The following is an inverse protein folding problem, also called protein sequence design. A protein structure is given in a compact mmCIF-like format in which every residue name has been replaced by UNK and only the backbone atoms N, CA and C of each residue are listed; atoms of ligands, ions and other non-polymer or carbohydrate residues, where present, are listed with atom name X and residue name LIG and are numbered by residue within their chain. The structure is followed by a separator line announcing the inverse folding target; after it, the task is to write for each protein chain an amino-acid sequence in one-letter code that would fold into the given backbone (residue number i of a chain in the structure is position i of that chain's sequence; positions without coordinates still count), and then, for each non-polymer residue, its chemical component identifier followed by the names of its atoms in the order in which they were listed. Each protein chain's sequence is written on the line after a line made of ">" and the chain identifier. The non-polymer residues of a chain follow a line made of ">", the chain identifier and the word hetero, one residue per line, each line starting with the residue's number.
data_IF_215417348898
#
_entry.id   IF_215417348898
#
_cell.length_a   1.000
_cell.length_b   1.000
_cell.length_c   1.000
_cell.angle_alpha   90.00
_cell.angle_beta   90.00
_cell.angle_gamma   90.00
#
_symmetry.space_group_name_H-M   'P 1'
#
loop_
_entity.id
_entity.type
_entity.pdbx_description
1 polymer ?
#
# COMPACT_ATOMS: atom_id res chain seq x y z
N UNK A 1 17.23 15.55 23.79
CA UNK A 1 17.95 15.56 23.04
C UNK A 1 18.73 14.60 22.78
N UNK A 2 18.14 13.07 22.59
CA UNK A 2 19.53 11.89 22.57
C UNK A 2 18.39 10.75 22.20
N UNK A 3 17.32 10.83 21.74
CA UNK A 3 16.41 10.02 21.30
C UNK A 3 16.77 9.87 19.70
N UNK A 4 16.99 10.55 19.41
CA UNK A 4 16.88 10.83 17.72
C UNK A 4 18.83 10.11 16.94
N UNK A 5 19.67 10.34 17.72
CA UNK A 5 20.90 9.54 17.82
C UNK A 5 20.89 7.82 18.02
N UNK A 6 20.21 7.84 18.71
CA UNK A 6 19.79 5.93 18.90
C UNK A 6 19.82 5.69 17.86
N UNK A 7 18.39 5.92 17.23
CA UNK A 7 17.76 5.54 15.64
C UNK A 7 19.02 5.31 14.98
N UNK A 8 19.58 6.45 14.45
CA UNK A 8 20.60 6.73 13.35
C UNK A 8 22.11 5.67 13.69
N UNK A 9 21.87 5.77 14.66
CA UNK A 9 23.02 4.19 14.97
C UNK A 9 23.01 3.01 14.78
N UNK A 10 21.05 2.71 14.89
CA UNK A 10 20.78 1.27 14.34
C UNK A 10 20.90 1.12 13.03
N UNK A 11 20.24 1.82 12.49
CA UNK A 11 19.98 1.86 10.93
C UNK A 11 22.08 2.09 10.11
N UNK A 12 22.59 2.72 10.81
CA UNK A 12 23.93 2.52 9.96
C UNK A 12 24.51 1.20 10.48
N UNK A 13 24.36 0.49 11.10
CA UNK A 13 24.44 -0.96 11.72
C UNK A 13 24.17 -1.97 10.70
N UNK A 14 22.29 -1.71 10.40
CA UNK A 14 21.78 -2.99 10.13
C UNK A 14 22.49 -2.96 8.33
N UNK A 15 22.58 -1.93 7.78
CA UNK A 15 23.03 -1.39 6.49
C UNK A 15 24.67 -2.06 6.37
N UNK A 16 25.95 -1.71 7.62
CA UNK A 16 27.08 -2.75 7.50
C UNK A 16 26.51 -4.04 7.03
N UNK A 17 25.64 -4.58 8.01
CA UNK A 17 25.03 -6.13 8.37
C UNK A 17 25.19 -6.71 6.90
N UNK A 18 24.05 -6.15 6.19
CA UNK A 18 23.65 -6.57 4.68
C UNK A 18 24.62 -6.19 4.01
N UNK A 19 25.58 -5.52 3.71
CA UNK A 19 26.74 -5.38 2.88
C UNK A 19 27.75 -6.39 3.18
N UNK A 20 28.46 -6.78 4.55
CA UNK A 20 29.29 -7.66 4.95
C UNK A 20 28.71 -8.92 4.61
N UNK A 21 27.09 -9.63 4.14
CA UNK A 21 26.40 -10.38 3.91
C UNK A 21 26.10 -10.75 2.51
N UNK A 22 25.87 -9.84 1.79
CA UNK A 22 26.20 -9.50 0.13
C UNK A 22 27.78 -9.92 -0.06
N UNK A 23 28.37 -9.46 0.50
CA UNK A 23 30.28 -9.45 -0.01
C UNK A 23 30.66 -10.75 0.43
N UNK A 24 30.53 -11.55 1.83
CA UNK A 24 30.56 -12.46 1.94
C UNK A 24 30.16 -13.94 1.14
N UNK A 25 28.75 -13.54 0.52
CA UNK A 25 28.25 -14.27 -0.52
C UNK A 25 28.87 -14.13 -2.03
N UNK A 26 29.52 -13.15 -2.57
CA UNK A 26 30.60 -12.84 -3.66
C UNK A 26 31.91 -13.67 -3.46
N UNK A 27 32.61 -13.91 -2.28
CA UNK A 27 33.36 -14.69 -2.34
C UNK A 27 33.87 -15.48 -2.72
N UNK A 28 32.63 -16.14 -3.10
CA UNK A 28 32.35 -18.01 -3.44
C UNK A 28 32.16 -18.09 -4.79
N UNK A 29 32.49 -17.53 -5.82
CA UNK A 29 32.31 -19.01 -7.04
C UNK A 29 32.75 -18.04 -8.10
N UNK A 30 34.19 -18.01 -8.60
CA UNK A 30 34.53 -17.86 -9.69
C UNK A 30 35.41 -19.30 -10.23
N UNK A 31 35.08 -19.63 -11.64
CA UNK A 31 36.14 -20.22 -12.35
C UNK A 31 35.76 -18.83 -13.96
N UNK A 32 37.17 -18.60 -13.73
CA UNK A 32 37.59 -17.28 -15.27
C UNK A 32 37.05 -17.61 -16.66
N UNK A 33 36.18 -17.00 -17.25
CA UNK A 33 36.42 -17.39 -18.74
C UNK A 33 36.88 -15.99 -19.64
N UNK A 34 37.49 -15.46 -20.10
CA UNK A 34 38.38 -14.44 -20.59
C UNK A 34 37.21 -13.76 -21.65
N UNK A 35 36.85 -12.24 -21.76
CA UNK A 35 36.31 -11.60 -22.51
C UNK A 35 35.85 -9.92 -21.86
N UNK A 36 37.12 -9.13 -23.03
CA UNK A 36 36.85 -7.97 -23.19
C UNK A 36 35.43 -7.09 -23.44
N UNK A 37 34.09 -6.40 -22.30
CA UNK A 37 33.91 -5.49 -22.71
C UNK A 37 33.76 -4.26 -21.93
N UNK A 38 34.73 -2.86 -22.26
CA UNK A 38 34.39 -1.92 -21.64
C UNK A 38 32.90 -1.16 -22.22
N UNK A 39 31.76 -0.99 -21.56
CA UNK A 39 30.39 -0.65 -22.24
C UNK A 39 29.88 -0.93 -21.07
N UNK A 40 29.44 -0.41 -19.47
CA UNK A 40 28.22 -0.40 -18.58
C UNK A 40 27.04 0.16 -19.38
N UNK A 41 26.30 -0.59 -20.39
CA UNK A 41 24.89 -0.82 -20.75
C UNK A 41 24.35 -2.18 -19.62
N UNK A 42 23.94 -2.08 -18.69
CA UNK A 42 23.08 -3.23 -17.74
C UNK A 42 22.72 -3.97 -18.72
N UNK A 43 23.53 -5.12 -18.88
CA UNK A 43 22.81 -6.59 -19.10
C UNK A 43 22.30 -6.91 -18.14
N UNK A 44 21.02 -6.75 -18.30
CA UNK A 44 20.00 -7.87 -18.01
C UNK A 44 20.33 -9.52 -18.85
N UNK A 45 20.91 -10.27 -17.71
CA UNK A 45 20.76 -11.45 -18.24
C UNK A 45 18.90 -11.86 -18.75
N UNK A 46 19.08 -11.94 -20.12
CA UNK A 46 18.18 -12.79 -20.68
C UNK A 46 17.90 -13.97 -20.62
N UNK A 47 17.31 -14.28 -18.78
CA UNK A 47 16.72 -15.92 -18.77
C UNK A 47 15.96 -16.03 -19.78
N UNK A 48 16.29 -16.93 -20.49
CA UNK A 48 15.17 -17.64 -21.37
C UNK A 48 14.38 -18.00 -21.04
N UNK A 49 13.12 -17.24 -20.53
CA UNK A 49 11.96 -17.94 -19.85
C UNK A 49 11.22 -18.60 -20.94
N UNK A 50 11.20 -19.50 -21.44
CA UNK A 50 10.13 -20.50 -22.05
C UNK A 50 8.46 -19.60 -22.27
N UNK A 51 8.61 -18.48 -22.71
CA UNK A 51 7.14 -18.11 -22.68
C UNK A 51 5.95 -18.96 -23.43
N UNK A 52 5.86 -20.79 -23.91
CA UNK A 52 5.35 -21.00 -24.23
C UNK A 52 4.65 -21.82 -22.84
N UNK A 53 5.63 -22.38 -21.88
CA UNK A 53 5.45 -22.87 -20.92
C UNK A 53 5.48 -22.17 -19.59
N UNK A 54 4.58 -20.67 -20.10
CA UNK A 54 4.44 -19.98 -18.59
C UNK A 54 3.61 -20.96 -18.00
N UNK A 55 2.77 -20.54 -16.81
CA UNK A 55 1.36 -20.74 -16.16
C UNK A 55 0.42 -20.40 -16.09
N UNK A 56 -0.76 -20.80 -16.80
CA UNK A 56 -1.70 -19.54 -17.23
C UNK A 56 -1.95 -18.82 -15.93
N UNK A 57 -2.39 -17.26 -16.33
CA UNK A 57 -2.28 -16.18 -15.35
C UNK A 57 -3.05 -16.37 -14.39
N UNK A 58 -4.40 -17.18 -14.71
CA UNK A 58 -5.15 -17.21 -14.13
C UNK A 58 -4.94 -17.80 -12.37
N UNK A 59 -4.29 -19.07 -13.06
CA UNK A 59 -3.52 -20.27 -11.93
C UNK A 59 -3.07 -19.42 -11.32
N UNK A 60 -2.16 -18.50 -11.42
CA UNK A 60 -1.09 -17.86 -10.37
C UNK A 60 -1.56 -16.57 -9.72
N UNK A 61 -2.95 -16.01 -10.54
CA UNK A 61 -3.60 -15.05 -9.92
C UNK A 61 -4.68 -15.42 -9.12
N UNK A 62 -5.40 -16.51 -9.17
CA UNK A 62 -6.98 -16.79 -8.67
C UNK A 62 -6.41 -17.50 -7.33
N UNK A 63 -5.59 -17.20 -6.45
CA UNK A 63 -5.19 -17.81 -5.28
C UNK A 63 -5.77 -16.67 -4.19
N UNK A 64 -5.93 -15.60 -4.67
CA UNK A 64 -6.19 -14.07 -3.60
C UNK A 64 -7.32 -13.46 -4.41
N UNK A 65 -8.82 -14.44 -4.35
CA UNK A 65 -9.62 -14.61 -5.05
C UNK A 65 -10.40 -13.93 -3.42
N UNK A 66 -9.86 -13.25 -2.86
CA UNK A 66 -10.79 -12.37 -1.17
C UNK A 66 -11.51 -11.29 -1.86
N UNK A 67 -12.37 -11.25 -1.79
CA UNK A 67 -13.28 -10.25 -1.62
C UNK A 67 -13.26 -9.06 -1.51
N UNK A 68 -13.27 -8.16 -1.99
CA UNK A 68 -12.81 -6.76 -1.78
C UNK A 68 -13.35 -6.05 -0.04
N UNK A 69 -12.43 -5.91 0.47
CA UNK A 69 -13.08 -6.04 2.02
C UNK A 69 -13.11 -4.36 1.88
N UNK A 70 -14.13 -3.51 2.25
CA UNK A 70 -14.24 -2.06 2.16
C UNK A 70 -13.68 -2.12 3.27
N UNK A 71 -12.91 -1.65 3.66
CA UNK A 71 -12.18 -0.90 5.21
C UNK A 71 -12.93 -0.24 5.58
N UNK A 72 -13.68 0.38 6.35
CA UNK A 72 -14.29 1.54 6.87
C UNK A 72 -13.25 1.86 8.01
N UNK A 73 -12.57 2.92 7.53
CA UNK A 73 -11.67 3.55 8.61
C UNK A 73 -12.75 3.61 9.91
N UNK A 74 -11.93 3.86 10.79
CA UNK A 74 -12.52 5.28 12.22
C UNK A 74 -12.90 6.20 11.87
N UNK A 75 -12.29 6.80 10.57
CA UNK A 75 -12.89 7.92 10.05
C UNK A 75 -14.16 8.07 9.16
N UNK A 76 -14.08 6.92 8.60
CA UNK A 76 -15.22 6.43 7.98
C UNK A 76 -16.85 6.23 9.00
N UNK A 77 -16.41 6.04 10.23
CA UNK A 77 -17.27 5.56 11.47
C UNK A 77 -17.74 7.24 11.98
N UNK A 78 -16.92 7.49 12.09
CA UNK A 78 -17.30 9.43 12.75
C UNK A 78 -17.85 9.90 11.65
N UNK A 79 -17.58 10.10 10.38
CA UNK A 79 -18.73 10.38 9.45
C UNK A 79 -20.27 10.02 9.88
N UNK A 80 -20.34 8.53 9.57
CA UNK A 80 -21.15 8.49 9.58
C UNK A 80 -22.53 8.73 10.77
N UNK A 81 -21.78 8.54 12.05
CA UNK A 81 -22.24 9.08 13.00
C UNK A 81 -22.23 10.40 13.06
N UNK A 82 -21.97 11.43 13.12
CA UNK A 82 -22.24 12.81 12.27
C UNK A 82 -23.90 13.12 11.04
N UNK A 83 -23.93 12.15 10.38
CA UNK A 83 -24.94 12.04 9.34
C UNK A 83 -25.88 11.47 9.79
N UNK A 84 -25.71 10.33 10.66
CA UNK A 84 -26.91 10.10 11.60
C UNK A 84 -27.53 10.76 12.57
N UNK A 85 -26.55 11.41 13.19
CA UNK A 85 -27.15 12.81 14.08
C UNK A 85 -27.51 13.85 13.21
N UNK A 86 -27.32 14.53 12.48
CA UNK A 86 -27.94 15.47 11.72
C UNK A 86 -29.11 15.07 11.42
N UNK A 87 -29.02 13.47 10.77
CA UNK A 87 -31.02 13.09 10.06
C UNK A 87 -31.64 13.45 11.26
N UNK A 88 -31.36 12.41 12.37
CA UNK A 88 -32.05 12.78 13.49
C UNK A 88 -32.53 13.97 14.50
N UNK A 89 -31.74 14.59 13.72
CA UNK A 89 -32.00 16.24 14.20
C UNK A 89 -33.18 17.24 13.29
N UNK A 90 -32.72 16.84 11.78
CA UNK A 90 -33.60 17.30 11.16
C UNK A 90 -35.11 16.45 10.60
N UNK A 91 -35.11 15.38 11.05
CA UNK A 91 -36.05 14.38 11.50
C UNK A 91 -37.20 14.34 12.71
N UNK A 92 -36.47 14.83 14.12
CA UNK A 92 -36.97 15.71 14.83
C UNK A 92 -37.84 17.33 14.58
N UNK A 93 -37.06 17.80 13.72
CA UNK A 93 -37.36 19.42 13.77
C UNK A 93 -38.43 19.25 12.72
N UNK A 94 -38.74 18.21 11.36
CA UNK A 94 -39.68 18.11 10.89
C UNK A 94 -41.00 17.40 11.43
N UNK A 95 -40.85 16.85 12.72
CA UNK A 95 -41.49 16.18 13.49
C UNK A 95 -42.37 17.33 13.88
N UNK A 96 -41.76 17.88 14.57
CA UNK A 96 -42.30 19.20 15.35
C UNK A 96 -42.62 20.58 14.69
N UNK A 97 -42.47 20.94 13.87
CA UNK A 97 -42.50 22.22 13.37
C UNK A 97 -42.65 22.16 11.58
N UNK A 98 -42.58 20.45 10.90
CA UNK A 98 -42.89 20.59 9.53
C UNK A 98 -43.95 20.86 9.10
N UNK A 99 -45.25 21.86 9.61
CA UNK A 99 -45.98 21.98 9.20
C UNK A 99 -45.79 23.36 8.76
N UNK A 100 -45.68 23.97 10.48
CA UNK A 100 -45.11 25.72 10.21
C UNK A 100 -44.38 26.16 9.25
N UNK A 101 -43.09 24.94 8.92
CA UNK A 101 -41.73 25.03 7.78
C UNK A 101 -42.07 25.43 6.72
N UNK A 102 -43.17 23.95 6.11
CA UNK A 102 -43.81 23.72 5.28
C UNK A 102 -44.43 25.04 4.44
N UNK A 103 -45.43 25.54 5.66
CA UNK A 103 -45.73 26.87 4.98
C UNK A 103 -45.50 28.18 4.66
N UNK A 104 -44.21 28.21 5.57
CA UNK A 104 -43.61 29.63 5.03
C UNK A 104 -42.43 29.17 4.35
N UNK A 105 -41.62 28.20 4.05
CA UNK A 105 -41.00 27.91 2.36
C UNK A 105 -42.26 27.72 1.42
N UNK A 106 -43.60 27.37 1.61
CA UNK A 106 -44.31 27.78 0.49
C UNK A 106 -44.74 29.13 0.52
N UNK A 107 -44.68 29.74 1.13
CA UNK A 107 -45.35 31.41 1.04
C UNK A 107 -44.27 31.81 0.74
N UNK A 108 -42.21 31.75 0.73
CA UNK A 108 -42.00 32.56 0.02
C UNK A 108 -42.06 32.23 -1.20
#
# INVERSE_FOLDING_TARGET
>A
MSKETKEYTDQANELRKLFNEVQEESEQSVPVDDGEDEGSETEQEERDVDILNLPPRKEVHSTNNKRTRVKLSGASLRLVIVVVIFLAFLGGAYYLWGQELMEVITNI
#
